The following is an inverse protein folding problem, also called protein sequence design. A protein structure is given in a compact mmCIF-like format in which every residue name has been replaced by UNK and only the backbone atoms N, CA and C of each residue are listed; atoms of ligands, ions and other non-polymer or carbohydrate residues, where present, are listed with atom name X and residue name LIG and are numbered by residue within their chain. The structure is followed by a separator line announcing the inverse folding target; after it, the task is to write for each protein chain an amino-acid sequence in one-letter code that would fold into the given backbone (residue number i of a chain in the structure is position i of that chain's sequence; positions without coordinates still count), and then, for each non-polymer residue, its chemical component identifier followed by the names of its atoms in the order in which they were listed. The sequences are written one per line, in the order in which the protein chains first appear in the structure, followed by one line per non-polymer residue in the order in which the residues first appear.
data_IF_549941700259
#
_entry.id   IF_549941700259
#
_cell.length_a   1.000
_cell.length_b   1.000
_cell.length_c   1.000
_cell.angle_alpha   90.00
_cell.angle_beta   90.00
_cell.angle_gamma   90.00
#
_symmetry.space_group_name_H-M   'P 1'
#
loop_
_entity.id
_entity.type
_entity.pdbx_description
1 polymer ?
#
# COMPACT_ATOMS: atom_id res chain seq x y z
N UNK A 1 0.45 -33.85 -22.92
CA UNK A 1 -1.09 -33.27 -22.53
C UNK A 1 -1.28 -32.27 -23.02
N UNK A 2 -2.32 -32.15 -24.24
CA UNK A 2 -1.99 -30.92 -24.39
C UNK A 2 -3.33 -29.84 -23.71
N UNK A 3 -2.40 -29.37 -23.04
CA UNK A 3 -3.38 -28.16 -22.65
C UNK A 3 -4.15 -27.04 -22.89
N UNK A 4 -5.72 -27.46 -23.28
CA UNK A 4 -6.56 -26.53 -24.10
C UNK A 4 -6.91 -25.27 -23.34
N UNK A 5 -5.82 -23.69 -23.61
CA UNK A 5 -6.34 -22.47 -22.53
C UNK A 5 -7.26 -22.20 -23.72
N UNK A 6 -8.36 -21.47 -23.40
CA UNK A 6 -9.28 -20.64 -24.02
C UNK A 6 -8.61 -19.45 -24.42
N UNK A 7 -8.32 -19.66 -25.69
CA UNK A 7 -8.11 -18.33 -26.69
C UNK A 7 -9.06 -17.41 -26.93
N UNK A 8 -8.16 -16.23 -25.61
CA UNK A 8 -9.48 -15.02 -25.67
C UNK A 8 -9.20 -14.76 -27.11
N UNK A 9 -9.89 -14.11 -27.35
CA UNK A 9 -9.87 -12.90 -28.91
C UNK A 9 -8.99 -11.76 -28.74
N UNK A 10 -8.39 -11.28 -29.83
CA UNK A 10 -7.34 -10.36 -29.47
C UNK A 10 -7.98 -9.12 -29.85
N UNK A 11 -7.82 -8.49 -28.40
CA UNK A 11 -8.92 -7.29 -28.45
C UNK A 11 -7.65 -5.96 -29.21
N UNK A 12 -8.27 -5.38 -30.16
CA UNK A 12 -7.92 -4.47 -30.89
C UNK A 12 -7.15 -2.92 -30.17
N UNK A 13 -8.07 -3.42 -28.89
CA UNK A 13 -7.30 -2.21 -28.25
C UNK A 13 -6.36 -2.02 -27.42
N UNK A 14 -5.65 -3.43 -27.22
CA UNK A 14 -4.17 -3.82 -27.01
C UNK A 14 -3.06 -3.94 -27.64
N UNK A 15 -3.43 -4.14 -29.24
CA UNK A 15 -2.67 -4.71 -30.18
C UNK A 15 -1.53 -3.32 -29.91
N UNK A 16 -1.59 -2.29 -30.12
CA UNK A 16 -0.38 -1.09 -30.01
C UNK A 16 0.22 -1.41 -28.55
N UNK A 17 -0.19 -1.25 -27.32
CA UNK A 17 0.31 -1.75 -26.37
C UNK A 17 1.46 -3.06 -26.07
N UNK A 18 0.83 -4.10 -26.58
CA UNK A 18 1.62 -5.06 -27.15
C UNK A 18 2.63 -5.12 -28.45
N UNK A 19 2.43 -4.67 -29.18
CA UNK A 19 3.92 -4.46 -30.28
C UNK A 19 4.83 -3.63 -29.65
N UNK A 20 4.26 -2.48 -28.81
CA UNK A 20 5.57 -1.70 -28.52
C UNK A 20 6.15 -2.79 -26.89
N UNK A 21 5.32 -3.23 -26.34
CA UNK A 21 5.77 -3.99 -25.35
C UNK A 21 7.23 -5.14 -25.92
N UNK A 22 6.62 -5.99 -27.29
CA UNK A 22 7.55 -6.24 -28.01
C UNK A 22 8.65 -5.87 -29.09
N UNK A 23 8.44 -5.01 -29.40
CA UNK A 23 9.49 -4.29 -29.81
C UNK A 23 10.92 -4.00 -28.41
N UNK A 24 10.08 -3.03 -27.73
CA UNK A 24 10.84 -3.23 -26.48
C UNK A 24 12.01 -4.11 -25.81
N UNK A 25 10.88 -5.12 -25.76
CA UNK A 25 12.04 -6.75 -25.06
C UNK A 25 12.31 -7.09 -26.55
N UNK A 26 12.32 -7.10 -27.81
CA UNK A 26 13.27 -7.62 -28.87
C UNK A 26 14.75 -6.74 -28.84
N UNK A 27 14.50 -5.34 -28.30
CA UNK A 27 15.31 -4.32 -28.74
C UNK A 27 16.77 -4.41 -27.40
N UNK A 28 16.25 -5.20 -26.13
CA UNK A 28 17.01 -5.53 -25.26
C UNK A 28 17.03 -6.57 -25.27
N UNK A 29 16.96 -7.87 -26.55
CA UNK A 29 17.12 -9.01 -26.79
C UNK A 29 19.02 -9.12 -26.74
N UNK A 30 19.86 -8.52 -25.54
CA UNK A 30 21.33 -8.95 -25.54
C UNK A 30 21.42 -9.62 -24.43
N UNK A 31 22.48 -10.69 -24.35
CA UNK A 31 22.41 -11.90 -23.61
C UNK A 31 22.91 -11.59 -22.29
N UNK A 32 22.77 -9.85 -22.01
CA UNK A 32 22.82 -9.47 -20.53
C UNK A 32 21.76 -9.54 -19.86
N UNK A 33 20.48 -9.07 -20.44
CA UNK A 33 19.22 -9.02 -19.65
C UNK A 33 18.40 -10.00 -20.18
N UNK A 34 18.37 -10.96 -20.93
CA UNK A 34 17.63 -12.17 -21.23
C UNK A 34 18.36 -13.49 -21.13
N UNK A 35 17.52 -14.60 -20.28
CA UNK A 35 17.74 -15.72 -20.31
C UNK A 35 17.40 -16.48 -21.39
N UNK A 36 18.22 -16.19 -22.08
CA UNK A 36 18.24 -17.54 -23.35
C UNK A 36 17.45 -18.86 -23.37
N UNK A 37 18.08 -19.45 -22.43
CA UNK A 37 17.00 -20.94 -22.10
C UNK A 37 15.64 -21.08 -21.47
N UNK A 38 15.81 -19.80 -20.60
CA UNK A 38 14.22 -19.89 -20.17
C UNK A 38 13.55 -19.20 -21.52
N UNK A 39 13.96 -18.01 -22.39
CA UNK A 39 13.08 -17.72 -23.25
C UNK A 39 12.75 -18.85 -24.08
N UNK A 40 13.94 -19.68 -24.94
CA UNK A 40 13.34 -20.82 -25.84
C UNK A 40 12.47 -21.65 -25.02
N UNK A 41 12.68 -22.09 -23.54
CA UNK A 41 12.03 -22.57 -23.42
C UNK A 41 10.20 -21.85 -23.30
N UNK A 42 9.96 -21.17 -22.84
CA UNK A 42 8.68 -20.36 -22.99
C UNK A 42 8.05 -20.14 -24.56
N UNK A 43 8.95 -20.14 -25.48
CA UNK A 43 8.30 -20.00 -26.86
C UNK A 43 8.11 -21.23 -27.06
N UNK A 44 8.36 -22.26 -26.64
CA UNK A 44 8.11 -23.92 -26.77
C UNK A 44 6.85 -23.88 -26.50
N UNK A 45 6.79 -23.12 -25.74
CA UNK A 45 4.66 -23.06 -24.71
C UNK A 45 3.95 -22.01 -25.63
N UNK A 46 4.56 -21.08 -26.24
CA UNK A 46 3.45 -20.02 -26.19
C UNK A 46 4.23 -19.36 -28.19
N UNK A 47 3.98 -19.90 -28.97
CA UNK A 47 4.49 -19.87 -30.33
C UNK A 47 3.85 -18.34 -30.79
N UNK A 48 4.07 -17.50 -31.16
CA UNK A 48 3.88 -16.64 -31.65
C UNK A 48 3.03 -16.75 -33.38
N UNK A 49 2.03 -16.49 -33.77
CA UNK A 49 0.92 -16.66 -35.12
C UNK A 49 2.72 -15.63 -35.61
N UNK A 50 2.01 -16.68 -37.38
CA UNK A 50 3.30 -16.11 -38.62
C UNK A 50 2.20 -14.64 -39.23
N UNK A 51 1.63 -14.01 -39.01
CA UNK A 51 0.66 -12.97 -39.19
C UNK A 51 1.32 -11.96 -38.20
N UNK A 52 1.76 -12.01 -36.91
CA UNK A 52 2.00 -11.54 -35.91
C UNK A 52 3.46 -10.71 -35.88
N UNK A 53 4.18 -12.27 -36.51
CA UNK A 53 5.86 -11.71 -36.79
C UNK A 53 5.87 -10.91 -37.85
N UNK A 54 4.93 -11.00 -38.78
CA UNK A 54 5.03 -10.36 -40.14
C UNK A 54 4.67 -8.39 -39.97
N UNK A 55 3.93 -8.61 -38.87
CA UNK A 55 3.41 -7.03 -38.39
C UNK A 55 4.37 -6.46 -37.33
N UNK A 56 5.29 -7.41 -36.94
CA UNK A 56 6.07 -6.64 -35.99
C UNK A 56 7.32 -6.47 -37.11
N UNK A 57 7.51 -7.05 -38.02
CA UNK A 57 8.78 -6.86 -39.01
C UNK A 57 8.40 -5.71 -39.80
N UNK A 58 6.83 -5.49 -40.34
CA UNK A 58 6.57 -4.50 -40.75
C UNK A 58 6.47 -2.72 -40.15
N UNK A 59 6.33 -2.88 -38.39
CA UNK A 59 6.33 -1.63 -37.71
C UNK A 59 7.65 -1.34 -37.46
N UNK A 60 8.43 -1.92 -37.78
CA UNK A 60 9.88 -1.11 -37.71
C UNK A 60 10.58 -0.31 -38.83
N UNK A 61 9.99 -0.13 -39.88
CA UNK A 61 10.16 0.64 -41.20
C UNK A 61 9.49 2.06 -40.77
N UNK A 62 8.64 2.11 -39.91
CA UNK A 62 7.67 3.26 -39.81
C UNK A 62 8.88 4.05 -38.62
N UNK A 63 10.20 4.77 -39.14
CA UNK A 63 10.19 5.64 -38.34
C UNK A 63 9.32 7.35 -37.94
N UNK A 64 8.74 7.35 -36.80
CA UNK A 64 9.26 8.56 -35.59
C UNK A 64 9.76 8.47 -34.11
N UNK A 65 10.74 9.03 -34.29
CA UNK A 65 11.66 9.22 -32.81
C UNK A 65 11.14 10.42 -32.64
N UNK A 66 10.87 10.50 -31.30
CA UNK A 66 10.68 11.71 -30.18
C UNK A 66 11.99 11.46 -29.57
N UNK A 67 12.21 12.38 -30.32
CA UNK A 67 13.96 12.78 -29.12
C UNK A 67 13.91 13.61 -28.05
N UNK A 68 13.74 13.42 -26.42
CA UNK A 68 13.84 14.35 -25.57
C UNK A 68 15.14 13.89 -25.08
N UNK A 69 16.16 14.03 -25.89
CA UNK A 69 17.51 14.80 -25.83
C UNK A 69 17.74 16.10 -26.45
N UNK A 70 17.26 17.42 -25.81
CA UNK A 70 16.85 18.44 -26.27
C UNK A 70 18.39 19.17 -24.99
N UNK A 71 19.98 19.38 -26.03
CA UNK A 71 20.88 19.33 -25.32
C UNK A 71 20.74 20.81 -25.14
N UNK A 72 21.12 21.48 -24.17
CA UNK A 72 21.93 22.90 -23.69
C UNK A 72 23.37 22.84 -24.02
N UNK A 73 23.60 23.36 -25.19
CA UNK A 73 24.49 23.64 -26.10
C UNK A 73 25.82 23.51 -24.94
N UNK A 74 27.07 22.65 -25.20
CA UNK A 74 28.49 22.92 -24.84
C UNK A 74 29.32 22.55 -26.28
N UNK A 75 29.86 23.01 -27.40
CA UNK A 75 30.47 22.89 -28.65
C UNK A 75 32.07 21.92 -27.90
N UNK A 76 32.08 20.62 -28.89
CA UNK A 76 33.34 20.37 -28.71
C UNK A 76 33.28 19.39 -29.97
N UNK A 77 34.63 20.13 -30.83
CA UNK A 77 34.58 18.74 -32.08
C UNK A 77 34.18 18.06 -32.51
N UNK A 78 34.50 16.94 -33.59
CA UNK A 78 35.02 15.49 -33.50
C UNK A 78 35.86 15.54 -34.42
N UNK A 79 36.79 15.13 -33.61
CA UNK A 79 37.84 14.63 -34.91
C UNK A 79 38.72 13.21 -34.03
N UNK A 80 38.61 11.96 -33.56
CA UNK A 80 39.93 11.48 -33.67
C UNK A 80 39.30 10.09 -32.78
N UNK A 81 39.60 9.18 -34.01
CA UNK A 81 39.43 7.42 -33.67
C UNK A 81 40.38 7.09 -32.72
N UNK A 82 40.18 6.29 -31.81
CA UNK A 82 41.29 5.77 -31.67
C UNK A 82 40.51 4.43 -30.31
N UNK A 83 40.64 3.42 -30.96
CA UNK A 83 41.05 2.04 -30.51
C UNK A 83 40.63 1.68 -29.42
N UNK A 84 39.70 0.62 -28.81
CA UNK A 84 39.98 -0.30 -27.54
C UNK A 84 41.06 -0.55 -27.59
N UNK A 85 41.40 -0.93 -25.77
CA UNK A 85 42.60 -1.69 -25.30
C UNK A 85 41.73 -2.33 -24.37
N UNK A 86 41.55 -3.83 -24.68
CA UNK A 86 41.78 -4.98 -23.45
C UNK A 86 42.53 -4.71 -22.30
N UNK A 87 42.46 -5.16 -21.45
CA UNK A 87 43.68 -5.49 -20.42
C UNK A 87 42.58 -5.74 -18.72
N UNK A 88 42.97 -6.35 -18.65
CA UNK A 88 42.72 -7.17 -16.98
C UNK A 88 43.03 -5.61 -15.78
N UNK A 89 42.14 -5.52 -14.78
CA UNK A 89 42.49 -4.42 -13.80
C UNK A 89 41.43 -5.38 -12.45
N UNK A 90 42.60 -6.37 -11.98
CA UNK A 90 42.26 -6.54 -9.89
C UNK A 90 41.28 -5.69 -9.70
N UNK A 91 39.75 -6.15 -8.84
CA UNK A 91 39.20 -5.83 -8.23
C UNK A 91 40.37 -5.49 -6.23
N UNK A 92 40.54 -4.24 -5.89
CA UNK A 92 40.80 -4.16 -4.88
C UNK A 92 40.19 -4.06 -3.67
N UNK A 93 39.12 -3.98 -3.45
CA UNK A 93 38.30 -4.40 -2.41
C UNK A 93 37.61 -5.44 -1.72
N UNK A 94 38.24 -6.52 -2.07
CA UNK A 94 37.89 -8.11 -1.16
C UNK A 94 39.00 -8.20 -0.82
N UNK A 95 39.78 -8.20 0.44
CA UNK A 95 40.25 -8.74 1.54
C UNK A 95 40.17 -7.90 3.34
N UNK A 96 40.01 -8.11 3.85
CA UNK A 96 40.12 -8.34 5.37
C UNK A 96 39.45 -7.15 5.89
N UNK A 97 38.20 -7.25 7.13
CA UNK A 97 38.39 -7.01 8.19
C UNK A 97 37.98 -8.48 9.13
N UNK A 98 39.69 -8.43 9.35
CA UNK A 98 39.90 -8.94 10.75
C UNK A 98 39.76 -7.78 12.10
N UNK A 99 38.76 -8.42 12.79
CA UNK A 99 39.14 -8.06 14.71
C UNK A 99 38.86 -6.09 15.00
N UNK A 100 38.08 -5.75 15.62
CA UNK A 100 38.23 -4.46 16.35
C UNK A 100 38.50 -2.87 15.71
N UNK A 101 36.77 -3.04 15.06
CA UNK A 101 36.43 -1.59 15.38
C UNK A 101 34.86 -1.22 15.19
N UNK A 102 34.18 -1.06 16.10
CA UNK A 102 32.69 -0.76 16.03
C UNK A 102 32.68 0.00 14.56
N UNK A 103 32.30 -0.40 13.49
CA UNK A 103 31.79 0.41 12.55
C UNK A 103 30.89 1.62 13.05
N UNK A 104 31.64 3.01 12.92
CA UNK A 104 30.91 3.93 13.36
C UNK A 104 28.88 3.80 13.15
N UNK A 105 28.18 4.13 13.89
CA UNK A 105 26.73 4.12 13.19
C UNK A 105 26.74 4.75 12.13
N UNK A 106 27.21 5.88 12.02
CA UNK A 106 26.93 6.79 10.92
C UNK A 106 27.49 5.64 9.43
N UNK A 107 28.35 5.01 9.59
CA UNK A 107 29.01 4.04 8.48
C UNK A 107 28.17 2.89 8.12
N UNK A 108 27.81 2.69 9.84
CA UNK A 108 26.50 1.20 8.95
C UNK A 108 25.39 2.01 8.26
N UNK A 109 25.05 3.16 8.61
CA UNK A 109 23.83 3.63 8.28
C UNK A 109 23.88 4.22 7.11
N UNK A 110 25.46 4.72 6.36
CA UNK A 110 25.43 4.67 4.94
C UNK A 110 26.07 3.49 3.94
N UNK A 111 26.49 2.14 5.03
CA UNK A 111 26.81 0.84 3.83
C UNK A 111 24.95 0.67 3.89
N UNK A 112 23.90 0.61 4.56
CA UNK A 112 22.33 0.07 4.17
C UNK A 112 22.23 0.83 3.31
N UNK A 113 22.32 2.42 3.17
CA UNK A 113 21.68 3.29 2.08
C UNK A 113 22.17 2.72 0.37
N UNK A 114 23.62 2.88 0.39
CA UNK A 114 24.31 2.80 -0.65
C UNK A 114 23.77 0.82 -1.18
N UNK A 115 23.90 0.10 -0.29
CA UNK A 115 23.58 -1.19 -0.56
C UNK A 115 22.16 -1.09 -1.14
N UNK A 116 20.85 -0.88 -0.24
CA UNK A 116 19.76 -0.28 -1.19
C UNK A 116 19.66 0.14 -2.61
N UNK A 117 20.61 1.32 -2.81
CA UNK A 117 20.72 2.05 -3.59
C UNK A 117 21.46 1.02 -5.02
N UNK A 118 22.41 0.57 -4.57
CA UNK A 118 23.00 -0.45 -5.66
C UNK A 118 23.15 -1.74 -6.11
N UNK A 119 22.43 -2.35 -4.67
CA UNK A 119 21.75 -4.30 -4.81
C UNK A 119 20.78 -4.15 -4.94
N UNK A 120 19.85 -3.22 -4.32
CA UNK A 120 18.26 -3.15 -4.20
C UNK A 120 18.23 -4.30 -2.44
N UNK A 121 18.97 -4.39 -2.07
CA UNK A 121 19.08 -5.87 -0.96
C UNK A 121 20.09 -5.21 0.28
N UNK A 122 20.08 -5.62 1.37
CA UNK A 122 21.16 -5.33 2.45
C UNK A 122 21.68 -6.49 3.05
N UNK A 123 22.65 -6.91 3.14
CA UNK A 123 23.60 -7.63 3.48
C UNK A 123 23.40 -8.17 4.84
N UNK A 124 23.11 -9.46 5.54
CA UNK A 124 23.16 -9.88 6.58
C UNK A 124 23.59 -9.71 7.43
N UNK A 125 24.67 -9.49 7.21
CA UNK A 125 25.95 -8.99 8.27
C UNK A 125 25.56 -7.64 9.12
N UNK A 126 25.23 -6.36 8.61
CA UNK A 126 24.92 -5.19 8.04
C UNK A 126 23.30 -5.18 9.00
N UNK A 127 22.62 -6.13 8.92
CA UNK A 127 21.15 -6.21 9.68
C UNK A 127 21.17 -6.88 10.35
N UNK A 128 22.21 -7.73 11.43
CA UNK A 128 23.13 -8.34 12.33
C UNK A 128 23.52 -6.97 13.18
N UNK A 129 24.23 -6.22 12.68
CA UNK A 129 24.77 -5.40 13.37
C UNK A 129 24.06 -4.18 13.61
N UNK A 130 22.70 -3.93 12.52
CA UNK A 130 21.57 -3.01 13.15
C UNK A 130 20.55 -3.54 14.13
N UNK A 131 20.60 -4.82 14.02
CA UNK A 131 19.30 -5.59 14.89
C UNK A 131 20.39 -5.67 16.26
N UNK A 132 22.01 -5.30 16.57
CA UNK A 132 22.26 -5.56 17.83
C UNK A 132 22.57 -4.00 18.34
N UNK A 133 22.01 -2.99 17.97
CA UNK A 133 22.47 -1.59 18.18
C UNK A 133 21.43 -1.50 19.44
N UNK A 134 21.80 -0.12 20.38
CA UNK A 134 21.08 0.02 21.73
C UNK A 134 19.47 0.99 20.92
N UNK A 135 18.65 1.08 21.91
CA UNK A 135 17.00 1.01 21.66
C UNK A 135 17.23 2.78 21.12
N UNK A 136 18.46 3.50 21.45
CA UNK A 136 18.53 4.82 21.29
C UNK A 136 19.17 5.22 19.79
N UNK A 137 20.07 4.49 19.26
CA UNK A 137 20.73 4.78 18.28
C UNK A 137 19.86 3.96 17.24
N UNK A 138 19.28 2.79 17.55
CA UNK A 138 17.92 1.73 16.56
C UNK A 138 17.20 3.27 16.13
N UNK A 139 16.55 4.14 17.34
CA UNK A 139 15.26 5.10 16.88
C UNK A 139 16.43 6.12 16.22
N UNK A 140 17.53 6.66 16.54
CA UNK A 140 18.59 7.54 15.47
C UNK A 140 18.70 7.02 14.33
N UNK A 141 18.67 5.64 13.84
CA UNK A 141 18.79 4.73 12.90
C UNK A 141 17.60 5.37 11.84
N UNK A 142 16.56 5.18 12.57
CA UNK A 142 15.41 4.50 11.53
C UNK A 142 15.25 6.63 11.42
N UNK A 143 15.25 7.15 12.30
CA UNK A 143 15.30 8.83 12.14
C UNK A 143 16.14 9.10 10.73
N UNK A 144 16.67 8.94 10.63
CA UNK A 144 18.18 8.85 9.30
C UNK A 144 17.34 8.41 8.06
N UNK A 145 16.87 6.92 8.56
CA UNK A 145 15.81 6.43 7.03
C UNK A 145 14.84 6.99 6.75
N UNK A 146 13.89 7.35 7.57
CA UNK A 146 12.91 8.31 7.32
C UNK A 146 13.43 9.15 6.48
N UNK A 147 14.52 10.40 6.45
CA UNK A 147 14.99 11.13 5.74
C UNK A 147 15.20 10.96 4.38
N UNK A 148 16.07 9.67 4.32
CA UNK A 148 16.83 9.31 2.90
C UNK A 148 16.37 8.00 1.86
N UNK A 149 15.48 7.51 2.64
CA UNK A 149 15.12 6.61 1.95
C UNK A 149 13.74 6.95 0.68
N UNK A 150 13.74 6.11 -0.30
CA UNK A 150 12.53 6.33 -0.86
C UNK A 150 11.61 5.37 -0.51
N UNK A 151 9.98 5.34 -0.68
CA UNK A 151 9.33 4.24 -0.47
C UNK A 151 9.88 2.75 -1.18
N UNK A 152 10.43 3.09 -2.58
CA UNK A 152 11.02 1.46 -2.66
C UNK A 152 12.30 1.26 -1.69
N UNK A 153 12.82 1.99 -1.63
CA UNK A 153 14.37 1.54 -0.71
C UNK A 153 13.61 1.03 0.92
N UNK A 154 12.97 1.44 1.22
CA UNK A 154 11.67 1.32 2.43
C UNK A 154 11.14 -0.25 2.67
N UNK A 155 11.00 -0.68 1.18
CA UNK A 155 10.57 -1.59 1.12
C UNK A 155 11.40 -2.81 0.76
N UNK A 156 12.51 -2.65 -0.15
CA UNK A 156 13.57 -3.40 -0.37
C UNK A 156 14.24 -3.78 0.82
N UNK A 157 14.52 -2.35 2.12
CA UNK A 157 15.01 -2.53 3.55
C UNK A 157 14.28 -3.69 4.12
N UNK A 158 12.88 -3.75 4.10
CA UNK A 158 11.88 -4.86 5.01
C UNK A 158 11.95 -6.60 4.23
N UNK A 159 12.41 -6.24 2.92
CA UNK A 159 12.68 -7.56 2.41
C UNK A 159 13.95 -8.09 2.39
N UNK A 160 15.03 -7.05 3.03
CA UNK A 160 16.20 -8.01 3.07
C UNK A 160 15.97 -8.02 4.62
N UNK A 161 15.02 -8.36 5.49
CA UNK A 161 14.67 -9.03 6.81
C UNK A 161 14.12 -10.77 6.40
N UNK A 162 15.62 -11.44 5.80
CA UNK A 162 14.77 -12.74 5.36
C UNK A 162 13.48 -13.74 6.21
N UNK A 163 13.97 -13.58 7.09
CA UNK A 163 13.58 -14.03 9.05
C UNK A 163 13.03 -12.90 9.37
N UNK A 164 11.65 -12.57 9.81
CA UNK A 164 10.71 -11.93 10.52
C UNK A 164 10.56 -12.14 11.55
N UNK A 165 11.39 -13.18 11.56
CA UNK A 165 10.93 -13.56 13.37
C UNK A 165 12.82 -13.54 14.25
N UNK A 166 13.29 -12.88 13.73
CA UNK A 166 14.34 -12.35 14.24
C UNK A 166 14.38 -10.94 14.77
N UNK A 167 13.03 -10.24 14.29
CA UNK A 167 12.77 -8.64 14.56
C UNK A 167 12.57 -8.73 15.95
N UNK A 168 12.78 -7.80 16.73
CA UNK A 168 12.45 -6.97 18.09
C UNK A 168 11.36 -6.44 17.73
N UNK A 169 9.92 -6.67 18.80
CA UNK A 169 8.57 -5.81 18.97
C UNK A 169 9.08 -3.93 18.51
N UNK A 170 10.17 -3.59 19.65
CA UNK A 170 10.51 -2.19 19.03
C UNK A 170 11.57 -2.10 17.72
N UNK A 171 12.29 -2.79 17.14
CA UNK A 171 12.62 -2.36 15.64
C UNK A 171 11.26 -2.38 14.93
N UNK A 172 10.16 -3.61 15.16
CA UNK A 172 9.04 -3.31 14.19
C UNK A 172 8.41 -2.67 14.10
N UNK A 173 8.24 -1.64 15.92
CA UNK A 173 7.43 -0.78 15.91
C UNK A 173 8.18 0.46 15.25
N UNK A 174 9.37 0.67 15.36
CA UNK A 174 10.09 1.64 14.39
C UNK A 174 10.16 2.05 12.96
N UNK A 175 9.91 0.40 12.61
CA UNK A 175 10.21 0.34 10.94
C UNK A 175 8.82 0.86 10.82
N UNK A 176 7.43 0.19 11.58
CA UNK A 176 6.05 0.74 10.88
C UNK A 176 5.88 2.10 11.43
N UNK A 177 6.54 2.82 12.20
CA UNK A 177 5.98 3.91 13.08
C UNK A 177 6.34 5.05 12.23
N UNK A 178 8.15 4.89 12.20
CA UNK A 178 8.77 6.42 11.56
C UNK A 178 9.05 6.01 9.87
N UNK A 179 9.30 4.58 9.83
CA UNK A 179 9.51 4.26 8.49
C UNK A 179 8.24 4.78 7.21
N UNK A 180 7.93 3.23 7.43
CA UNK A 180 6.84 2.44 6.54
C UNK A 180 5.18 3.65 5.85
N UNK A 181 4.68 3.38 7.87
CA UNK A 181 3.62 4.87 7.49
C UNK A 181 3.81 6.17 6.58
N UNK A 182 4.67 6.46 7.47
CA UNK A 182 5.00 8.47 6.59
C UNK A 182 5.77 8.03 5.06
N UNK A 183 6.01 6.87 4.97
CA UNK A 183 6.56 6.39 3.50
C UNK A 183 5.17 6.31 2.26
N UNK A 184 4.51 5.20 3.13
CA UNK A 184 3.42 4.82 2.18
C UNK A 184 2.27 5.57 2.02
N UNK A 185 2.30 6.70 3.29
CA UNK A 185 0.50 8.04 2.64
C UNK A 185 1.71 8.62 1.87
N UNK A 186 2.58 8.53 1.12
CA UNK A 186 2.67 9.17 0.00
C UNK A 186 1.76 8.70 -1.54
N UNK A 187 2.72 7.57 -1.46
CA UNK A 187 1.54 6.91 -2.91
C UNK A 187 1.23 5.54 -2.55
N UNK A 188 0.05 4.94 -3.38
CA UNK A 188 -0.10 3.75 -2.98
C UNK A 188 0.82 2.73 -4.26
N UNK A 189 1.14 1.56 -3.06
CA UNK A 189 1.91 0.61 -4.11
C UNK A 189 1.29 -0.67 -3.59
N UNK A 190 1.14 -1.69 -4.60
CA UNK A 190 1.19 -3.09 -4.07
C UNK A 190 1.87 -3.61 -3.67
N UNK A 191 3.36 -3.74 -3.28
CA UNK A 191 4.25 -3.40 -2.47
C UNK A 191 4.27 -3.47 -1.72
N UNK A 192 3.64 -2.28 -1.27
CA UNK A 192 4.06 -2.00 0.29
C UNK A 192 2.65 -2.51 0.64
N UNK A 193 1.63 -2.90 -0.27
CA UNK A 193 0.13 -3.63 0.32
C UNK A 193 0.53 -5.20 0.76
N UNK A 194 1.60 -5.45 0.24
CA UNK A 194 1.81 -6.75 0.47
C UNK A 194 2.83 -6.91 1.60
N UNK A 195 3.99 -5.72 1.97
CA UNK A 195 4.49 -5.76 3.26
C UNK A 195 3.25 -5.43 4.55
N UNK A 196 2.37 -4.66 4.08
CA UNK A 196 1.68 -3.82 5.59
C UNK A 196 0.34 -5.60 5.44
N UNK A 197 0.10 -6.44 4.48
CA UNK A 197 -0.48 -7.74 4.59
C UNK A 197 0.05 -8.75 5.52
N UNK A 198 1.70 -8.91 4.96
CA UNK A 198 2.68 -9.50 6.10
C UNK A 198 2.72 -9.04 7.36
N UNK A 199 2.80 -7.54 7.67
CA UNK A 199 2.76 -7.06 8.83
C UNK A 199 1.32 -7.32 10.12
N UNK A 200 0.52 -7.62 9.28
CA UNK A 200 -0.60 -7.70 9.67
C UNK A 200 -0.37 -9.09 10.47
N UNK A 201 -0.39 -10.28 9.27
CA UNK A 201 -0.45 -11.31 9.91
C UNK A 201 1.01 -11.63 11.19
N UNK A 202 1.71 -11.14 11.28
CA UNK A 202 2.59 -11.33 12.41
C UNK A 202 2.47 -10.30 13.27
N UNK A 203 2.58 -8.63 13.53
CA UNK A 203 2.68 -7.93 14.41
C UNK A 203 0.93 -7.02 14.10
N UNK A 204 0.47 -7.93 14.25
CA UNK A 204 -0.90 -7.26 14.25
C UNK A 204 -1.38 -6.01 15.04
N UNK A 205 -0.76 -6.43 16.20
CA UNK A 205 -1.57 -5.13 17.30
C UNK A 205 -0.16 -4.25 16.78
N UNK A 206 1.09 -4.21 16.89
CA UNK A 206 1.53 -3.14 16.60
C UNK A 206 1.28 -2.42 15.43
N UNK A 207 1.08 -3.29 14.04
CA UNK A 207 0.68 -2.12 13.19
C UNK A 207 -0.88 -1.92 13.11
N UNK A 208 -2.15 -2.58 13.72
CA UNK A 208 -3.06 -1.70 14.13
C UNK A 208 -3.30 -1.02 14.74
N UNK A 209 -2.34 -0.71 16.08
CA UNK A 209 -2.26 0.56 16.85
C UNK A 209 -1.66 1.34 16.08
N UNK A 210 -0.44 1.60 15.39
CA UNK A 210 -0.25 2.23 14.53
C UNK A 210 -1.12 2.90 13.95
N UNK A 211 -1.47 2.11 12.79
CA UNK A 211 -2.65 3.16 11.68
C UNK A 211 -3.97 2.97 12.83
N UNK A 212 -4.46 2.83 13.73
CA UNK A 212 -5.47 3.79 14.39
C UNK A 212 -4.83 5.04 14.78
N UNK A 213 -3.82 4.99 15.54
CA UNK A 213 -3.11 6.39 15.84
C UNK A 213 -3.46 7.14 14.40
N UNK A 214 -2.75 6.67 13.41
CA UNK A 214 -2.79 7.31 12.16
C UNK A 214 -3.55 8.02 11.16
N UNK A 215 -4.84 6.90 11.72
CA UNK A 215 -6.43 7.34 10.90
C UNK A 215 -6.96 8.18 11.95
N UNK A 216 -7.15 7.77 13.48
CA UNK A 216 -7.66 9.21 14.32
C UNK A 216 -6.48 10.46 14.45
N UNK A 217 -5.22 10.61 14.31
CA UNK A 217 -4.74 11.93 14.49
C UNK A 217 -5.10 12.67 12.92
N UNK A 218 -5.21 12.05 12.10
CA UNK A 218 -5.16 13.05 10.63
C UNK A 218 -6.27 14.02 10.48
N UNK A 219 -5.29 15.69 10.85
CA UNK A 219 -6.25 16.42 10.55
C UNK A 219 -7.02 16.28 9.06
N UNK A 220 -6.70 16.13 8.25
CA UNK A 220 -7.23 15.67 6.87
C UNK A 220 -6.76 14.33 6.45
N UNK A 221 -8.05 13.57 5.98
CA UNK A 221 -8.07 11.94 6.16
C UNK A 221 -6.99 11.57 4.90
N UNK A 222 -6.13 10.98 4.78
CA UNK A 222 -4.99 10.79 4.01
C UNK A 222 -5.74 9.96 3.06
N UNK A 223 -5.97 10.11 1.69
CA UNK A 223 -6.93 9.21 0.99
C UNK A 223 -5.81 7.99 0.76
N UNK A 224 -4.55 8.42 0.52
CA UNK A 224 -3.63 6.76 0.18
C UNK A 224 -3.71 6.29 1.11
N UNK A 225 -3.69 6.21 2.51
CA UNK A 225 -3.74 5.39 3.67
C UNK A 225 -5.38 5.28 3.82
N UNK A 226 -6.15 5.58 3.38
CA UNK A 226 -7.44 5.17 3.34
C UNK A 226 -7.38 3.70 2.01
N UNK A 227 -7.00 4.15 1.02
CA UNK A 227 -6.68 3.32 0.07
C UNK A 227 -5.98 1.89 0.85
N UNK A 228 -4.97 1.95 1.22
CA UNK A 228 -4.31 0.79 1.75
C UNK A 228 -5.58 0.21 3.20
N UNK A 229 -6.35 0.86 3.67
CA UNK A 229 -6.69 0.44 4.32
C UNK A 229 -8.60 -0.59 4.02
N UNK A 230 -8.79 -0.13 2.75
CA UNK A 230 -9.82 -0.56 2.04
C UNK A 230 -9.35 -1.38 0.97
N UNK A 231 -7.93 -1.94 0.62
CA UNK A 231 -7.56 -3.40 0.12
C UNK A 231 -7.37 -4.27 1.00
N UNK A 232 -7.51 -3.77 2.88
CA UNK A 232 -7.49 -4.90 3.83
C UNK A 232 -8.55 -6.45 3.85
N UNK A 233 -8.08 -7.07 4.26
CA UNK A 233 -9.21 -8.21 4.46
C UNK A 233 -10.56 -7.38 5.33
N UNK A 234 -11.37 -8.02 5.48
CA UNK A 234 -12.95 -7.97 6.22
C UNK A 234 -12.01 -8.58 7.65
N UNK A 235 -11.11 -8.97 7.88
CA UNK A 235 -11.00 -9.50 9.51
C UNK A 235 -10.00 -8.87 9.57
N UNK A 236 -8.94 -8.02 9.16
CA UNK A 236 -8.37 -6.96 9.28
C UNK A 236 -8.97 -6.02 9.32
N UNK A 237 -9.88 -5.02 8.73
CA UNK A 237 -10.88 -4.23 8.76
C UNK A 237 -11.63 -4.03 10.18
N UNK A 238 -12.14 -5.42 10.60
CA UNK A 238 -12.84 -5.56 12.13
C UNK A 238 -12.10 -5.43 13.26
N UNK A 239 -10.72 -5.85 13.04
CA UNK A 239 -9.96 -5.52 14.16
C UNK A 239 -9.35 -4.07 13.95
N UNK A 240 -9.62 -3.59 12.99
CA UNK A 240 -8.81 -1.72 13.38
C UNK A 240 -10.58 -1.06 13.61
N UNK A 241 -11.83 -1.39 13.16
CA UNK A 241 -12.83 -0.70 13.54
C UNK A 241 -12.88 -0.99 14.79
N UNK A 242 -12.79 -2.19 15.46
CA UNK A 242 -13.02 -2.42 16.85
C UNK A 242 -11.86 -1.03 17.89
N UNK A 243 -10.96 -1.03 17.26
CA UNK A 243 -10.03 -0.02 18.32
C UNK A 243 -9.86 1.36 17.82
N UNK A 244 -10.77 1.57 16.39
CA UNK A 244 -11.00 3.12 16.77
C UNK A 244 -11.97 3.48 17.24
N UNK A 245 -12.78 2.40 17.52
CA UNK A 245 -14.14 3.19 18.30
C UNK A 245 -13.97 3.64 19.76
N UNK A 246 -12.90 3.70 20.38
CA UNK A 246 -12.16 4.15 21.37
C UNK A 246 -11.74 5.49 21.18
N UNK A 247 -12.57 6.40 20.04
CA UNK A 247 -12.45 7.49 20.09
C UNK A 247 -13.24 8.23 21.07
N UNK A 248 -12.60 9.46 21.40
CA UNK A 248 -13.21 10.20 22.54
C UNK A 248 -14.13 11.33 21.71
N UNK A 249 -14.48 11.08 20.84
CA UNK A 249 -15.06 12.62 19.83
C UNK A 249 -15.04 12.17 18.58
N UNK A 250 -16.12 12.03 17.60
CA UNK A 250 -16.73 11.94 16.24
C UNK A 250 -16.52 13.37 15.37
N UNK A 251 -15.56 13.56 14.38
CA UNK A 251 -15.15 14.26 13.56
C UNK A 251 -15.18 14.21 12.44
N UNK A 252 -15.36 15.51 11.54
CA UNK A 252 -15.41 14.99 10.15
C UNK A 252 -14.82 14.09 9.43
N UNK A 253 -13.46 14.01 9.33
CA UNK A 253 -12.25 13.39 9.05
C UNK A 253 -12.64 11.81 9.33
N UNK A 254 -13.27 11.46 10.53
CA UNK A 254 -13.74 9.88 10.96
C UNK A 254 -14.27 9.80 10.08
N UNK A 255 -15.92 9.84 9.27
CA UNK A 255 -16.47 9.57 8.46
C UNK A 255 -16.00 8.88 7.36
N UNK A 256 -15.24 9.39 6.51
CA UNK A 256 -14.38 8.15 5.06
C UNK A 256 -14.11 7.11 5.60
N UNK A 257 -13.39 7.60 7.25
CA UNK A 257 -12.84 5.97 7.13
C UNK A 257 -13.46 4.76 8.07
N UNK A 258 -14.38 5.62 8.86
CA UNK A 258 -15.49 4.66 9.03
C UNK A 258 -16.13 3.39 7.96
N UNK A 259 -16.66 4.91 6.84
CA UNK A 259 -16.96 4.38 5.75
C UNK A 259 -16.55 3.30 5.17
N UNK A 260 -15.16 3.35 4.94
CA UNK A 260 -14.33 2.29 4.43
C UNK A 260 -13.90 1.06 5.05
N UNK A 261 -13.98 1.15 6.54
CA UNK A 261 -13.78 -0.08 7.42
C UNK A 261 -15.25 -0.72 7.53
N UNK A 262 -16.68 -0.10 7.77
CA UNK A 262 -17.14 -0.70 8.12
C UNK A 262 -18.11 -1.60 6.61
N UNK A 263 -18.37 -2.69 6.67
CA UNK A 263 -18.98 -3.81 5.98
C UNK A 263 -20.27 -4.19 6.44
N UNK A 264 -20.82 -4.96 6.06
CA UNK A 264 -22.08 -5.70 6.09
C UNK A 264 -22.05 -6.91 7.51
N UNK A 265 -20.95 -7.10 7.63
CA UNK A 265 -20.98 -8.19 8.94
C UNK A 265 -20.21 -7.31 9.97
N UNK A 266 -20.68 -6.11 10.33
CA UNK A 266 -19.78 -5.55 11.58
C UNK A 266 -20.79 -5.87 13.00
N UNK A 267 -20.10 -5.96 13.82
CA UNK A 267 -20.53 -6.55 15.26
C UNK A 267 -21.85 -5.21 15.69
N UNK A 268 -22.64 -5.85 16.33
CA UNK A 268 -24.01 -5.02 16.55
C UNK A 268 -23.47 -4.18 17.76
N UNK A 269 -22.62 -5.01 18.64
CA UNK A 269 -22.52 -4.16 20.10
C UNK A 269 -21.54 -2.90 19.59
N UNK A 270 -20.61 -3.14 18.53
CA UNK A 270 -19.79 -1.63 17.83
C UNK A 270 -21.00 -0.94 17.07
N UNK A 271 -21.69 -1.09 16.24
CA UNK A 271 -22.79 -0.34 15.93
C UNK A 271 -23.63 0.35 16.74
N UNK A 272 -23.71 -0.05 17.52
CA UNK A 272 -24.89 0.59 18.56
C UNK A 272 -23.92 1.60 19.27
N UNK A 273 -22.67 1.40 19.38
CA UNK A 273 -21.79 2.23 20.13
C UNK A 273 -21.48 3.76 19.06
N UNK A 274 -21.08 3.40 18.30
CA UNK A 274 -20.63 4.00 17.02
C UNK A 274 -22.32 5.05 16.80
N UNK A 275 -23.02 4.82 16.76
CA UNK A 275 -24.69 5.07 16.65
C UNK A 275 -24.66 6.47 17.73
N UNK A 276 -24.60 5.75 19.25
CA UNK A 276 -24.52 6.59 20.16
C UNK A 276 -23.15 7.66 20.38
N UNK A 277 -22.49 7.61 19.60
CA UNK A 277 -21.29 8.37 19.21
C UNK A 277 -21.43 9.81 18.46
N UNK A 278 -22.30 8.91 17.68
CA UNK A 278 -22.39 9.51 16.30
C UNK A 278 -23.74 10.79 16.74
N UNK A 279 -24.85 10.34 17.94
CA UNK A 279 -25.94 10.64 18.75
C UNK A 279 -25.57 12.12 19.52
N UNK A 280 -23.95 11.83 19.83
CA UNK A 280 -24.06 12.82 20.79
C UNK A 280 -23.21 14.29 20.36
N UNK A 281 -22.79 14.30 18.37
CA UNK A 281 -22.26 15.05 18.20
C UNK A 281 -23.23 15.50 16.86
N UNK A 282 -24.58 14.75 16.86
CA UNK A 282 -25.70 15.27 15.90
C UNK A 282 -25.96 16.63 15.39
N UNK A 283 -25.65 17.63 16.31
CA UNK A 283 -25.57 18.90 16.44
C UNK A 283 -24.79 19.48 15.24
N UNK A 284 -23.84 19.62 15.10
CA UNK A 284 -22.27 19.57 14.94
C UNK A 284 -22.68 19.37 13.32
N UNK A 285 -23.28 17.95 13.07
CA UNK A 285 -23.46 17.50 11.54
C UNK A 285 -24.50 17.44 11.09
N UNK A 286 -25.58 18.91 10.64
CA UNK A 286 -26.94 18.85 10.91
C UNK A 286 -27.23 19.03 9.13
N UNK A 287 -26.17 19.42 8.38
CA UNK A 287 -26.27 19.24 7.29
C UNK A 287 -25.19 18.16 6.28
N UNK A 288 -24.85 17.33 7.06
CA UNK A 288 -23.79 16.49 6.14
C UNK A 288 -23.96 15.54 5.98
N UNK A 289 -23.58 15.72 4.45
CA UNK A 289 -24.57 14.11 3.83
C UNK A 289 -23.90 13.41 3.46
N UNK A 290 -22.09 13.04 3.82
CA UNK A 290 -21.58 11.90 4.52
C UNK A 290 -21.96 11.50 5.81
N UNK A 291 -22.01 12.25 7.02
CA UNK A 291 -22.87 11.65 8.40
C UNK A 291 -24.08 11.13 7.85
N UNK A 292 -24.81 11.63 7.10
CA UNK A 292 -26.18 11.11 6.82
C UNK A 292 -26.18 10.00 6.10
N UNK A 293 -24.76 9.78 5.35
CA UNK A 293 -25.12 8.14 4.26
C UNK A 293 -24.41 7.12 5.37
N UNK A 294 -23.46 7.75 6.33
CA UNK A 294 -22.91 6.73 7.20
C UNK A 294 -23.86 6.21 8.30
N UNK A 295 -24.56 7.08 8.45
CA UNK A 295 -25.96 7.03 9.65
C UNK A 295 -26.76 5.55 8.64
N UNK A 296 -26.90 5.97 7.35
CA UNK A 296 -28.09 5.44 6.93
C UNK A 296 -27.61 3.81 6.50
N UNK A 297 -26.13 3.66 6.45
CA UNK A 297 -25.21 2.39 6.40
C UNK A 297 -25.48 1.79 7.54
N UNK A 298 -25.11 2.10 8.47
CA UNK A 298 -25.02 2.13 9.81
C UNK A 298 -26.52 0.90 10.01
N UNK A 299 -27.86 1.79 9.41
CA UNK A 299 -28.94 1.53 10.05
C UNK A 299 -29.15 0.24 9.51
N UNK A 300 -28.82 0.18 7.97
CA UNK A 300 -28.87 -1.40 7.36
C UNK A 300 -28.16 -2.15 7.74
N UNK A 301 -27.14 -2.32 8.75
CA UNK A 301 -26.84 -2.99 8.78
C UNK A 301 -26.71 -3.70 10.30
N UNK A 302 -27.63 -3.00 11.20
CA UNK A 302 -28.52 -3.00 12.17
C UNK A 302 -29.58 -4.21 12.32
N UNK A 303 -29.95 -4.72 12.82
CA UNK A 303 -31.08 -5.71 12.79
C UNK A 303 -32.26 -5.24 13.42
N UNK A 304 -33.06 -5.14 13.32
CA UNK A 304 -34.67 -4.66 13.62
C UNK A 304 -35.03 -4.86 15.17
N UNK A 305 -34.34 -5.84 15.97
CA UNK A 305 -34.72 -6.31 17.25
C UNK A 305 -34.09 -5.77 18.24
N UNK A 306 -32.82 -4.42 18.11
CA UNK A 306 -31.60 -3.84 18.71
C UNK A 306 -32.53 -3.18 19.45
N UNK A 307 -32.66 -3.46 20.85
CA UNK A 307 -32.93 -2.67 22.42
C UNK A 307 -31.78 -1.38 22.41
N UNK A 308 -32.62 -0.01 23.00
CA UNK A 308 -32.01 0.84 22.85
C UNK A 308 -31.05 1.73 21.79
N UNK A 309 -31.50 1.69 20.68
CA UNK A 309 -31.60 2.54 19.41
C UNK A 309 -32.32 3.49 19.06
N UNK A 310 -34.05 3.79 20.21
CA UNK A 310 -34.56 4.79 19.73
C UNK A 310 -34.18 6.04 20.33
N UNK A 311 -33.41 6.27 21.36
CA UNK A 311 -32.92 7.53 21.64
C UNK A 311 -31.62 8.19 21.22
N UNK A 312 -30.67 7.72 20.80
CA UNK A 312 -29.89 8.01 19.94
C UNK A 312 -30.63 7.90 18.39
N UNK A 313 -30.98 7.78 17.85
CA UNK A 313 -32.20 7.91 16.24
C UNK A 313 -32.94 8.88 17.02
N UNK A 314 -33.81 9.14 17.53
CA UNK A 314 -34.76 10.55 17.88
C UNK A 314 -33.64 11.66 18.22
N UNK A 315 -32.74 11.63 18.83
CA UNK A 315 -31.93 12.37 19.16
C UNK A 315 -31.46 13.42 17.73
N UNK A 316 -30.73 12.10 16.66
CA UNK A 316 -30.35 12.31 15.02
C UNK A 316 -31.21 13.01 14.53
N UNK A 317 -32.35 12.07 14.11
CA UNK A 317 -33.15 12.87 13.27
C UNK A 317 -33.95 14.05 13.81
N UNK A 318 -34.06 14.36 15.08
CA UNK A 318 -34.38 15.57 16.07
C UNK A 318 -33.70 16.66 14.92
N UNK A 319 -32.52 16.82 14.43
CA UNK A 319 -31.37 17.94 14.20
C UNK A 319 -31.06 17.55 12.32
N UNK A 320 -31.15 16.42 12.47
CA UNK A 320 -30.01 16.11 10.90
C UNK A 320 -31.56 17.03 10.14
N UNK A 321 -31.02 17.17 8.81
CA UNK A 321 -31.78 18.45 7.99
C UNK A 321 -31.25 17.29 6.04
N UNK A 322 -30.00 16.46 6.39
CA UNK A 322 -29.47 16.13 4.99
C UNK A 322 -30.87 14.72 4.09
N UNK A 323 -30.47 15.07 2.71
CA UNK A 323 -31.39 14.12 2.39
C UNK A 323 -31.48 12.45 2.61
N UNK A 324 -30.43 12.14 3.41
CA UNK A 324 -30.61 10.80 4.20
C UNK A 324 -31.40 10.90 5.28
N UNK A 325 -31.80 11.77 5.70
CA UNK A 325 -32.86 12.10 7.32
C UNK A 325 -33.98 11.58 6.92
N UNK A 326 -34.47 11.83 5.62
CA UNK A 326 -35.75 11.06 5.26
C UNK A 326 -35.90 9.21 4.86
N UNK A 327 -34.79 8.96 4.51
CA UNK A 327 -34.23 8.00 3.98
C UNK A 327 -34.19 7.13 5.69
N UNK A 328 -32.91 7.53 6.84
CA UNK A 328 -33.01 6.54 7.57
C UNK A 328 -34.55 7.04 8.69
N UNK A 329 -35.24 8.14 8.36
CA UNK A 329 -36.85 7.47 8.49
C UNK A 329 -37.89 7.06 8.70
N UNK A 330 -37.69 6.86 7.45
CA UNK A 330 -38.69 5.83 6.87
C UNK A 330 -37.85 4.51 6.63
N UNK A 331 -37.28 4.21 7.42
CA UNK A 331 -36.10 2.54 7.52
C UNK A 331 -36.42 2.31 9.23
N UNK A 332 -36.60 3.31 10.14
CA UNK A 332 -36.58 3.14 11.23
C UNK A 332 -38.21 3.13 11.88
N UNK A 333 -38.84 4.25 11.13
CA UNK A 333 -40.18 3.82 11.89
C UNK A 333 -41.09 2.19 11.20
N UNK A 334 -40.17 1.90 10.77
CA UNK A 334 -41.06 0.66 10.35
C UNK A 334 -40.54 -0.44 11.35
N UNK A 335 -39.47 0.22 12.63
CA UNK A 335 -38.95 -0.83 13.42
C UNK A 335 -39.85 -0.30 14.72
N UNK A 336 -40.30 0.89 14.78
CA UNK A 336 -40.83 1.18 15.92
C UNK A 336 -42.16 0.99 16.02
N UNK A 337 -43.19 1.00 14.76
CA UNK A 337 -44.21 0.79 14.84
C UNK A 337 -44.51 -1.12 14.94
N UNK A 338 -43.33 -1.85 14.92
CA UNK A 338 -43.64 -3.25 15.10
C UNK A 338 -43.74 -3.62 16.51
N UNK A 339 -42.68 -2.69 17.24
CA UNK A 339 -42.67 -3.23 18.98
C UNK A 339 -44.05 -2.34 19.73
N UNK A 340 -44.93 -2.33 18.86
CA UNK A 340 -46.30 -1.50 19.46
C UNK A 340 -47.24 -2.44 19.46
N UNK A 341 -46.47 -3.46 18.61
CA UNK A 341 -47.85 -4.88 18.35
C UNK A 341 -46.96 -6.17 19.12
N UNK A 342 -46.02 -5.87 19.81
CA UNK A 342 -45.30 -6.93 20.42
C UNK A 342 -45.93 -7.08 21.73
N UNK A 343 -46.20 -5.50 22.61
CA UNK A 343 -46.19 -5.44 23.53
C UNK A 343 -47.71 -5.63 24.41
N UNK A 344 -49.11 -6.34 23.11
CA UNK A 344 -50.79 -6.22 23.32
C UNK A 344 -50.67 -7.42 23.19
N UNK A 345 -49.66 -9.16 23.28
CA UNK A 345 -50.30 -10.08 23.36
C UNK A 345 -49.59 -10.85 24.86
#
# INVERSE_FOLDING_TARGET
MKMNFSRQEWNENIKIDVLEFLKTSKKYKTDKYCNKEEHNRLMGFFPLSEELKKDLENYIEQKVCIDITGDVEVVLNPNSTYETPSLKTENPFLTSFSDSNKTSLNELLETIKMSLKVNQTVPETVLDELLNVNDVDLERSFNYFVKEFSLEDTQNFWNSLKDIHICSDLFVKYYINILFLPKAKQEFSYHSQEILSKLFQKYCDILKTALVKELAQANNCNEILLQYVSTLSNDEKRLILRDFTNMDKLQSQHIPILESLLKYEADPVFLIKLLESMASVATEFTMDNSYGKLLFKIINLLDRNVSGLEQPLRRILGCHRSIWRIKVEKVTLSWFNDTLTQSFI
#
